data_IF_698041379077
#
_entry.id   IF_698041379077
#
_cell.length_a   1.000
_cell.length_b   1.000
_cell.length_c   1.000
_cell.angle_alpha   90.00
_cell.angle_beta   90.00
_cell.angle_gamma   90.00
#
_symmetry.space_group_name_H-M   'P 1'
#
loop_
_entity.id
_entity.type
_entity.pdbx_description
1 polymer ?
#
# COMPACT_ATOMS: atom_id res chain seq x y z
N UNK A 1 24.00 1.04 -1.58
CA UNK A 1 25.00 2.33 -1.64
C UNK A 1 23.57 3.29 -0.56
N UNK A 2 24.30 4.58 0.08
CA UNK A 2 23.98 5.18 0.93
C UNK A 2 24.58 6.49 0.84
N UNK A 3 23.98 7.45 1.40
CA UNK A 3 24.98 8.89 1.39
C UNK A 3 24.92 9.97 -0.05
N UNK A 4 25.76 10.62 0.39
CA UNK A 4 26.16 11.26 -0.64
C UNK A 4 26.58 11.18 -1.73
N UNK A 5 27.88 10.51 -2.03
CA UNK A 5 28.49 9.51 -3.41
C UNK A 5 27.33 8.80 -4.24
N UNK A 6 26.31 8.18 -3.21
CA UNK A 6 25.17 7.38 -4.06
C UNK A 6 23.85 8.04 -4.77
N UNK A 7 23.78 9.27 -4.01
CA UNK A 7 23.25 10.75 -4.54
C UNK A 7 23.93 11.30 -5.85
N UNK A 8 25.25 11.36 -5.63
CA UNK A 8 26.07 12.09 -6.98
C UNK A 8 25.94 10.96 -7.99
N UNK A 9 25.92 9.74 -7.76
CA UNK A 9 25.68 9.04 -8.70
C UNK A 9 24.62 8.78 -9.12
N UNK A 10 23.38 8.85 -9.14
CA UNK A 10 22.46 8.67 -9.34
C UNK A 10 21.88 10.14 -9.70
N UNK A 11 22.21 11.30 -9.22
CA UNK A 11 22.12 12.83 -10.27
C UNK A 11 23.01 12.63 -11.87
N UNK A 12 24.21 12.09 -11.25
CA UNK A 12 25.12 11.79 -12.74
C UNK A 12 23.71 10.79 -13.68
N UNK A 13 23.44 9.57 -13.37
CA UNK A 13 22.75 8.81 -14.08
C UNK A 13 21.96 9.87 -14.58
N UNK A 14 20.97 10.40 -13.61
CA UNK A 14 19.28 11.11 -14.50
C UNK A 14 19.63 11.71 -15.18
N UNK A 15 20.55 12.54 -15.03
CA UNK A 15 21.44 14.34 -16.26
C UNK A 15 21.55 13.23 -16.90
N UNK A 16 22.82 12.25 -17.48
CA UNK A 16 23.24 11.73 -18.25
C UNK A 16 21.92 10.95 -18.98
N UNK A 17 20.63 10.79 -18.79
CA UNK A 17 19.15 10.20 -19.46
C UNK A 17 18.75 10.76 -20.19
N UNK A 18 18.22 12.33 -19.37
CA UNK A 18 18.03 13.36 -19.86
C UNK A 18 18.56 13.97 -20.91
N UNK A 19 20.03 14.24 -20.14
CA UNK A 19 20.70 14.90 -22.15
C UNK A 19 21.02 13.70 -23.17
N UNK A 20 20.81 12.87 -23.19
CA UNK A 20 20.88 12.03 -24.20
C UNK A 20 19.71 11.67 -25.13
N UNK A 21 18.15 11.39 -24.08
CA UNK A 21 17.05 10.72 -24.56
C UNK A 21 15.90 11.95 -24.71
N UNK A 22 16.22 13.51 -24.15
CA UNK A 22 15.37 14.72 -24.53
C UNK A 22 15.17 14.73 -22.24
N UNK A 23 14.71 15.80 -22.33
CA UNK A 23 13.99 16.43 -20.91
C UNK A 23 12.68 15.80 -20.65
N UNK A 24 12.47 14.86 -21.29
CA UNK A 24 10.62 14.59 -21.36
C UNK A 24 11.27 12.85 -21.17
N UNK A 25 12.49 12.24 -21.01
CA UNK A 25 12.48 10.87 -20.58
C UNK A 25 11.61 10.13 -19.40
N UNK A 26 11.35 9.42 -19.51
CA UNK A 26 10.32 9.29 -18.25
C UNK A 26 11.22 8.45 -17.30
N UNK A 27 11.29 8.47 -16.37
CA UNK A 27 12.57 8.29 -15.02
C UNK A 27 11.06 7.15 -14.13
N UNK A 28 11.35 5.67 -14.79
CA UNK A 28 10.95 4.57 -13.81
C UNK A 28 11.59 3.61 -12.79
N UNK A 29 11.15 4.55 -11.60
CA UNK A 29 12.22 3.43 -10.48
C UNK A 29 11.89 2.50 -9.64
N UNK A 30 12.16 1.40 -9.50
CA UNK A 30 11.83 0.25 -8.72
C UNK A 30 13.03 -0.77 -7.99
N UNK A 31 12.41 -1.37 -7.21
CA UNK A 31 12.75 -2.19 -6.64
C UNK A 31 14.22 -1.41 -5.76
N UNK A 32 14.33 -0.18 -5.49
CA UNK A 32 14.97 0.49 -4.13
C UNK A 32 14.51 0.46 -2.83
N UNK A 33 15.75 0.03 -1.92
CA UNK A 33 15.45 0.51 -0.75
C UNK A 33 14.88 1.83 0.09
N UNK A 34 13.77 1.45 0.78
CA UNK A 34 12.48 2.58 1.11
C UNK A 34 13.37 3.65 1.01
N UNK A 35 14.47 4.26 1.95
CA UNK A 35 15.14 5.35 2.51
C UNK A 35 15.67 6.05 0.72
N UNK A 36 16.10 5.53 -0.13
CA UNK A 36 16.78 5.86 -0.93
C UNK A 36 15.36 5.85 -1.90
N UNK A 37 14.55 5.29 -2.27
CA UNK A 37 13.06 4.95 -2.98
C UNK A 37 12.65 6.97 -2.39
N UNK A 38 12.15 6.98 -1.29
CA UNK A 38 11.78 8.50 -0.75
C UNK A 38 12.57 9.46 -1.30
N UNK A 39 13.93 9.30 -1.35
CA UNK A 39 14.73 10.36 -1.54
C UNK A 39 14.84 10.64 -2.79
N UNK A 40 14.84 9.78 -3.93
CA UNK A 40 15.15 10.13 -5.39
C UNK A 40 13.98 10.39 -5.66
N UNK A 41 13.01 10.01 -5.46
CA UNK A 41 11.60 10.41 -5.55
C UNK A 41 10.95 11.89 -5.55
N UNK A 42 11.38 12.55 -4.35
CA UNK A 42 11.20 13.73 -3.99
C UNK A 42 12.12 14.70 -4.43
N UNK A 43 13.43 14.09 -5.14
CA UNK A 43 14.70 15.01 -5.74
C UNK A 43 13.99 15.16 -7.60
N UNK A 44 13.71 14.19 -7.65
CA UNK A 44 13.57 14.29 -9.34
C UNK A 44 12.16 14.66 -9.84
N UNK A 45 11.25 14.41 -8.65
CA UNK A 45 9.36 14.55 -9.00
C UNK A 45 9.19 16.03 -9.34
N UNK A 46 10.14 17.06 -8.91
CA UNK A 46 9.87 18.38 -9.47
C UNK A 46 10.50 19.08 -10.51
N UNK A 47 11.59 18.14 -11.61
CA UNK A 47 11.97 18.80 -12.37
C UNK A 47 12.03 17.44 -13.61
N UNK A 48 11.53 16.40 -13.34
CA UNK A 48 11.90 15.38 -14.32
C UNK A 48 10.34 14.51 -14.56
N UNK A 49 9.92 14.06 -15.49
CA UNK A 49 8.32 12.83 -15.57
C UNK A 49 9.36 11.69 -14.91
N UNK A 50 8.52 11.24 -13.70
CA UNK A 50 8.99 10.52 -12.78
C UNK A 50 8.34 9.77 -11.59
N UNK A 51 8.08 8.55 -11.72
CA UNK A 51 7.67 7.88 -10.42
C UNK A 51 8.60 7.21 -9.95
N UNK A 52 7.96 6.39 -8.75
CA UNK A 52 8.84 4.95 -8.43
C UNK A 52 7.19 3.69 -8.49
N UNK A 53 7.56 2.99 -8.56
CA UNK A 53 6.42 1.73 -8.89
C UNK A 53 5.96 0.91 -7.87
N UNK A 54 6.87 0.85 -6.94
CA UNK A 54 6.77 0.24 -5.35
C UNK A 54 5.84 1.41 -4.36
N UNK A 55 5.89 2.75 -4.75
CA UNK A 55 5.38 3.80 -3.95
C UNK A 55 4.20 3.72 -4.41
N UNK A 56 4.29 4.39 -5.43
CA UNK A 56 3.30 5.02 -6.55
C UNK A 56 2.01 4.12 -7.69
N UNK A 57 2.77 2.86 -7.87
CA UNK A 57 2.23 2.12 -8.96
C UNK A 57 1.46 1.24 -8.17
N UNK A 58 2.37 0.73 -6.91
CA UNK A 58 1.47 -0.19 -6.00
C UNK A 58 0.26 0.71 -5.18
N UNK A 59 0.26 1.71 -5.00
CA UNK A 59 -1.01 2.78 -4.59
C UNK A 59 -2.34 2.91 -5.40
N UNK A 60 -1.98 2.80 -6.53
CA UNK A 60 -2.74 2.95 -7.42
C UNK A 60 -3.75 1.60 -7.63
N UNK A 61 -2.88 0.25 -7.88
CA UNK A 61 -4.05 -0.84 -7.65
C UNK A 61 -4.43 -1.32 -6.28
N UNK A 62 -3.67 -0.53 -5.28
CA UNK A 62 -4.59 -1.18 -4.04
C UNK A 62 -5.85 -0.31 -3.76
N UNK A 63 -5.13 1.14 -3.87
CA UNK A 63 -6.83 2.21 -4.38
C UNK A 63 -8.22 1.35 -4.71
N UNK A 64 -7.48 1.33 -6.32
CA UNK A 64 -8.45 0.80 -7.08
C UNK A 64 -8.97 -0.34 -6.41
N UNK A 65 -8.29 -1.47 -5.88
CA UNK A 65 -8.98 -2.56 -5.46
C UNK A 65 -9.89 -2.19 -4.23
N UNK A 66 -9.56 -1.13 -3.35
CA UNK A 66 -10.18 -0.23 -1.91
C UNK A 66 -11.59 0.06 -2.56
N UNK A 67 -11.98 0.87 -3.83
CA UNK A 67 -12.96 1.25 -4.70
C UNK A 67 -13.23 0.28 -5.04
N UNK A 68 -12.76 -0.54 -5.76
CA UNK A 68 -14.54 -1.86 -6.27
C UNK A 68 -14.82 -2.57 -4.51
N UNK A 69 -13.77 -3.08 -4.30
CA UNK A 69 -14.16 -3.63 -2.61
C UNK A 69 -15.47 -3.35 -1.97
N UNK A 70 -15.55 -1.32 -2.05
CA UNK A 70 -16.66 -0.63 -1.79
C UNK A 70 -17.62 -0.80 -2.28
N UNK A 71 -17.75 -1.14 -3.18
CA UNK A 71 -18.96 -1.78 -4.17
C UNK A 71 -19.63 -2.71 -3.96
N UNK A 72 -18.97 -3.85 -3.17
CA UNK A 72 -19.32 -5.04 -2.47
C UNK A 72 -19.86 -5.05 -1.13
N UNK A 73 -19.19 -4.09 -0.16
CA UNK A 73 -19.32 -4.04 0.68
C UNK A 73 -20.46 -2.53 1.36
N UNK A 74 -20.67 -2.20 0.02
CA UNK A 74 -21.96 -1.14 0.12
C UNK A 74 -20.87 -0.12 0.93
N UNK A 75 -19.98 0.28 1.55
CA UNK A 75 -19.41 1.27 2.16
C UNK A 75 -18.53 1.72 1.49
N UNK A 76 -18.36 3.66 1.82
CA UNK A 76 -17.62 4.40 1.15
C UNK A 76 -15.98 4.17 1.28
N UNK A 77 -15.15 4.78 0.64
CA UNK A 77 -13.74 4.55 1.56
C UNK A 77 -13.47 5.33 2.86
N UNK A 78 -14.21 6.17 3.18
CA UNK A 78 -14.27 7.46 4.26
C UNK A 78 -15.07 6.29 5.13
N UNK A 79 -15.58 5.50 5.03
CA UNK A 79 -16.35 5.08 6.52
C UNK A 79 -15.59 3.16 6.81
N UNK A 80 -14.35 3.49 7.01
CA UNK A 80 -13.37 1.90 6.64
C UNK A 80 -12.13 2.51 7.62
N UNK A 81 -12.15 1.55 8.49
CA UNK A 81 -10.64 1.87 9.43
C UNK A 81 -9.44 0.66 8.48
N UNK A 82 -8.37 1.00 8.16
CA UNK A 82 -7.71 0.97 7.65
C UNK A 82 -6.02 0.34 8.48
N UNK A 83 -5.83 -0.77 8.57
CA UNK A 83 -5.02 -1.22 9.44
C UNK A 83 -3.56 -2.06 8.43
N UNK A 84 -2.34 -1.48 8.42
CA UNK A 84 -1.09 -1.88 7.71
C UNK A 84 -0.36 -2.60 8.22
N UNK A 85 -0.15 -3.60 7.85
CA UNK A 85 0.75 -4.27 8.73
C UNK A 85 2.71 -4.12 7.82
N UNK A 86 3.34 -3.69 8.25
CA UNK A 86 3.95 -3.00 7.39
C UNK A 86 4.27 -1.37 7.35
N UNK A 87 4.82 -0.85 7.18
CA UNK A 87 5.24 0.81 7.23
C UNK A 87 6.26 1.10 5.83
N UNK A 88 6.46 0.64 5.07
CA UNK A 88 7.79 0.49 4.05
C UNK A 88 7.02 1.75 2.90
N UNK A 89 7.96 1.37 1.54
CA UNK A 89 7.41 2.31 0.93
C UNK A 89 5.79 1.93 -0.03
N UNK A 90 5.42 1.20 -0.06
CA UNK A 90 3.95 0.22 -0.74
C UNK A 90 2.82 1.28 0.27
N UNK A 91 3.43 0.33 1.59
CA UNK A 91 2.47 0.81 2.66
C UNK A 91 1.81 2.60 2.79
N UNK A 92 2.84 3.34 2.87
CA UNK A 92 2.97 4.69 3.01
C UNK A 92 2.98 5.27 1.25
N UNK A 93 2.99 4.90 0.22
CA UNK A 93 2.73 5.09 -0.97
C UNK A 93 1.08 4.90 -1.21
N UNK A 94 0.85 3.48 -0.69
CA UNK A 94 -1.09 3.49 -0.66
C UNK A 94 -1.57 4.40 0.59
N UNK A 95 -0.87 4.48 1.46
CA UNK A 95 -1.80 5.47 2.91
C UNK A 95 -2.00 7.06 2.03
N UNK A 96 -0.99 7.59 1.28
CA UNK A 96 -1.11 8.68 0.60
C UNK A 96 -1.87 9.00 -0.50
N UNK A 97 -2.43 8.05 -1.34
CA UNK A 97 -3.07 8.21 -1.88
C UNK A 97 -4.72 7.98 -1.63
N UNK A 98 -4.86 6.49 -0.75
CA UNK A 98 -5.74 6.73 0.07
C UNK A 98 -6.61 8.30 1.08
N UNK A 99 -5.34 8.36 1.79
CA UNK A 99 -5.70 9.54 1.96
C UNK A 99 -6.42 10.98 0.84
N UNK A 100 -5.76 11.23 -0.27
CA UNK A 100 -6.58 11.59 -1.36
C UNK A 100 -8.23 11.19 -2.07
N UNK A 101 -8.28 9.65 -2.00
CA UNK A 101 -9.24 9.10 -2.23
C UNK A 101 -10.37 9.58 -1.15
N UNK A 102 -9.72 9.89 -0.10
CA UNK A 102 -11.13 10.03 1.15
C UNK A 102 -11.45 11.68 1.04
N UNK A 103 -10.24 12.67 0.38
CA UNK A 103 -10.42 13.88 0.84
C UNK A 103 -11.26 14.52 -0.71
N UNK A 104 -11.43 13.58 -1.72
CA UNK A 104 -11.98 13.63 -2.92
C UNK A 104 -13.55 13.11 -2.39
N UNK A 105 -13.54 12.00 -1.38
CA UNK A 105 -15.13 12.65 -0.58
C UNK A 105 -15.57 13.30 -0.10
N UNK A 106 -14.69 14.38 0.74
CA UNK A 106 -15.01 15.48 1.03
C UNK A 106 -14.97 15.75 2.39
N UNK A 107 -13.84 14.85 3.25
CA UNK A 107 -12.85 15.04 3.90
C UNK A 107 -11.87 15.93 4.13
N UNK A 108 -11.61 16.18 5.28
CA UNK A 108 -10.26 17.16 5.93
C UNK A 108 -9.15 15.78 5.61
N UNK A 109 -8.19 16.08 5.67
CA UNK A 109 -6.70 15.43 5.42
C UNK A 109 -6.01 14.60 6.47
N UNK A 110 -7.03 15.33 8.12
CA UNK A 110 -6.72 14.86 9.30
C UNK A 110 -7.85 13.61 9.34
N UNK A 111 -8.31 14.07 8.91
CA UNK A 111 -10.47 13.28 9.20
C UNK A 111 -9.93 11.63 8.66
N UNK A 112 -8.78 12.03 7.11
CA UNK A 112 -8.28 10.86 6.18
C UNK A 112 -7.60 10.46 6.93
N UNK A 113 -6.43 10.87 7.79
CA UNK A 113 -5.46 9.78 8.27
C UNK A 113 -5.80 9.56 9.72
N UNK A 114 -6.81 9.99 9.90
CA UNK A 114 -7.38 9.63 11.49
C UNK A 114 -7.83 8.14 11.29
N UNK A 115 -8.06 7.47 9.75
CA UNK A 115 -8.63 6.40 9.85
C UNK A 115 -7.70 5.05 9.72
N UNK A 116 -6.15 5.39 9.22
CA UNK A 116 -5.30 4.68 8.83
C UNK A 116 -4.44 4.81 9.80
N UNK A 117 -4.20 3.37 10.28
CA UNK A 117 -2.97 2.75 10.99
C UNK A 117 -2.03 1.91 10.42
N UNK A 118 -0.97 2.06 11.27
CA UNK A 118 0.42 1.35 10.57
C UNK A 118 0.92 0.44 11.89
N UNK A 119 1.44 -0.67 11.43
CA UNK A 119 2.37 -1.25 12.27
C UNK A 119 4.05 -1.56 11.46
N UNK A 120 4.77 -1.56 12.21
CA UNK A 120 6.09 -2.18 12.09
C UNK A 120 7.17 -3.14 12.51
N UNK A 121 7.99 -3.36 12.51
CA UNK A 121 8.86 -4.26 13.57
C UNK A 121 8.88 -4.26 14.90
N UNK A 122 8.74 -2.58 15.38
CA UNK A 122 8.52 -2.05 16.89
C UNK A 122 6.85 -2.05 17.01
N UNK A 123 5.80 -2.83 16.78
CA UNK A 123 4.45 -2.65 16.70
C UNK A 123 4.10 -0.84 16.29
N UNK A 124 3.08 -0.54 16.59
CA UNK A 124 1.96 0.39 16.05
C UNK A 124 3.27 1.87 16.07
N UNK A 125 2.82 2.27 15.16
CA UNK A 125 3.47 3.83 14.29
C UNK A 125 2.83 4.90 15.53
N UNK A 126 3.38 5.04 16.75
CA UNK A 126 2.61 6.13 17.61
C UNK A 126 4.16 7.28 17.71
N UNK A 127 3.72 8.29 18.35
CA UNK A 127 4.83 9.87 17.99
C UNK A 127 5.63 9.87 19.05
N UNK A 128 5.54 8.62 20.23
CA UNK A 128 6.32 8.75 21.27
C UNK A 128 7.76 7.56 20.82
N UNK A 129 8.21 7.73 19.91
CA UNK A 129 9.07 6.43 19.27
C UNK A 129 9.84 7.41 18.30
N UNK A 130 11.21 7.21 17.90
CA UNK A 130 11.78 7.54 16.69
C UNK A 130 11.58 7.20 15.07
N UNK A 131 11.07 8.15 14.69
CA UNK A 131 10.35 7.74 13.16
C UNK A 131 11.44 8.31 11.89
N UNK A 132 10.94 7.83 11.03
CA UNK A 132 11.20 8.70 9.77
C UNK A 132 10.60 9.56 9.17
N UNK A 133 10.84 10.98 8.59
CA UNK A 133 10.00 11.64 8.37
C UNK A 133 8.69 11.25 7.14
N UNK A 134 8.97 9.96 6.40
CA UNK A 134 7.92 9.30 5.87
C UNK A 134 6.92 8.52 7.01
N UNK A 135 7.17 7.88 7.71
CA UNK A 135 6.80 7.02 8.92
C UNK A 135 5.36 8.55 9.88
N UNK A 136 6.36 9.35 10.30
CA UNK A 136 5.89 10.52 11.05
C UNK A 136 4.42 10.78 10.76
N UNK A 137 3.91 10.85 9.14
CA UNK A 137 3.08 11.18 8.35
C UNK A 137 2.09 10.60 8.98
N UNK A 138 2.08 8.79 9.58
CA UNK A 138 0.89 8.22 9.83
C UNK A 138 0.85 8.32 11.75
N UNK A 139 1.78 8.46 12.54
CA UNK A 139 1.99 8.24 13.52
C UNK A 139 0.93 8.55 14.60
N UNK A 140 0.29 7.88 15.49
CA UNK A 140 -0.54 8.14 16.28
C UNK A 140 -0.24 8.63 17.65
N UNK A 141 -0.52 10.09 17.76
CA UNK A 141 -0.53 10.48 19.51
C UNK A 141 -1.82 10.27 20.48
N UNK A 142 -2.46 9.87 19.60
CA UNK A 142 -3.95 9.27 20.48
C UNK A 142 -4.18 7.68 20.92
N UNK A 143 -3.14 6.89 20.41
CA UNK A 143 -3.17 5.51 20.70
C UNK A 143 -1.97 5.00 21.44
N UNK A 144 -1.98 4.12 22.76
CA UNK A 144 -0.38 3.60 23.13
C UNK A 144 0.00 3.29 22.16
N UNK A 145 1.38 2.72 22.86
CA UNK A 145 2.35 1.87 21.85
C UNK A 145 1.83 0.35 22.18
N UNK A 146 1.71 -0.34 20.89
CA UNK A 146 0.89 -1.70 20.93
C UNK A 146 1.71 -2.61 19.69
N UNK A 147 2.34 -3.74 20.15
CA UNK A 147 3.75 -4.44 20.01
C UNK A 147 3.11 -5.43 19.22
N UNK A 148 1.77 -6.44 19.56
CA UNK A 148 0.60 -7.45 18.85
C UNK A 148 -0.14 -6.74 17.71
N UNK A 149 -0.23 -7.67 16.51
CA UNK A 149 -0.98 -7.49 15.73
C UNK A 149 -2.28 -7.77 16.20
N UNK A 150 -2.73 -9.17 17.17
CA UNK A 150 -3.71 -9.32 17.39
C UNK A 150 -4.73 -8.30 18.51
N UNK A 151 -3.82 -7.43 19.17
CA UNK A 151 -4.12 -6.57 19.99
C UNK A 151 -4.46 -5.38 19.26
N UNK A 152 -3.90 -4.76 18.54
CA UNK A 152 -3.67 -4.15 17.75
C UNK A 152 -5.22 -3.80 17.08
N UNK A 153 -5.66 -5.02 16.52
CA UNK A 153 -6.81 -4.94 15.49
C UNK A 153 -7.72 -5.30 16.88
N UNK A 154 -8.32 -5.82 17.90
CA UNK A 154 -8.57 -5.74 18.90
C UNK A 154 -9.09 -4.88 19.44
N UNK A 155 -8.07 -3.12 19.58
CA UNK A 155 -8.12 -2.07 19.77
C UNK A 155 -8.91 -1.12 18.65
N UNK A 156 -7.89 -1.46 17.76
CA UNK A 156 -8.19 -0.38 16.52
C UNK A 156 -9.50 -1.03 15.77
N UNK A 157 -10.27 -2.44 15.81
CA UNK A 157 -11.21 -2.49 15.23
C UNK A 157 -10.98 -2.25 13.37
N UNK A 158 -10.18 -2.24 12.71
CA UNK A 158 -10.02 -2.27 11.23
C UNK A 158 -11.59 -2.97 10.72
N UNK A 159 -11.39 -2.53 9.49
CA UNK A 159 -12.56 -3.31 8.52
C UNK A 159 -11.78 -3.68 7.11
N UNK A 160 -10.39 -3.42 7.70
CA UNK A 160 -9.24 -3.07 6.17
C UNK A 160 -8.01 -4.10 6.42
N UNK A 161 -7.73 -5.13 6.49
CA UNK A 161 -6.27 -5.24 6.51
C UNK A 161 -5.36 -5.41 5.26
N UNK A 162 -4.00 -4.56 5.71
CA UNK A 162 -3.21 -4.75 4.13
C UNK A 162 -1.96 -5.25 4.84
N UNK A 163 -0.77 -6.28 4.17
CA UNK A 163 0.25 -6.71 4.74
C UNK A 163 1.06 -6.51 3.84
N UNK A 164 1.87 -6.39 4.01
CA UNK A 164 3.34 -5.59 2.91
C UNK A 164 4.64 -5.53 3.96
N UNK A 165 4.66 -6.59 4.94
CA UNK A 165 5.60 -6.58 6.01
C UNK A 165 6.54 -7.88 5.38
N UNK A 166 6.06 -8.76 4.88
CA UNK A 166 7.51 -9.34 4.58
C UNK A 166 7.16 -10.90 5.39
N UNK A 167 6.68 -10.92 6.34
CA UNK A 167 6.47 -12.02 7.49
C UNK A 167 5.58 -12.67 7.09
N UNK A 168 6.12 -14.21 6.43
CA UNK A 168 5.16 -15.16 5.66
C UNK A 168 4.30 -15.94 7.34
N UNK A 169 3.14 -15.97 7.42
CA UNK A 169 2.16 -15.94 8.29
C UNK A 169 1.82 -15.26 9.71
N UNK A 170 2.04 -14.06 9.55
CA UNK A 170 1.76 -12.81 10.03
C UNK A 170 0.39 -12.65 10.41
N UNK A 171 -0.87 -12.93 9.10
CA UNK A 171 -2.07 -13.07 9.37
C UNK A 171 -2.26 -14.55 9.75
N UNK A 172 -2.35 -14.74 11.16
CA UNK A 172 -2.67 -16.22 11.48
C UNK A 172 -3.95 -16.18 11.55
N UNK A 173 -4.55 -17.62 12.06
CA UNK A 173 -6.06 -17.88 11.98
C UNK A 173 -7.03 -17.21 12.70
N UNK A 174 -6.00 -17.27 14.08
CA UNK A 174 -6.76 -16.06 14.99
C UNK A 174 -7.01 -14.47 14.93
N UNK A 175 -5.99 -14.15 14.24
CA UNK A 175 -6.19 -12.60 13.25
C UNK A 175 -7.20 -12.57 12.58
N UNK A 176 -7.73 -13.22 11.49
CA UNK A 176 -8.28 -13.50 10.64
C UNK A 176 -9.76 -13.52 11.46
N UNK A 177 -10.02 -14.61 12.21
CA UNK A 177 -11.25 -14.66 12.75
C UNK A 177 -11.87 -13.46 13.70
N UNK A 178 -10.51 -12.71 14.30
CA UNK A 178 -10.83 -11.63 14.81
C UNK A 178 -11.45 -10.56 14.24
N UNK A 179 -10.72 -10.47 13.16
CA UNK A 179 -10.99 -8.95 11.97
C UNK A 179 -12.13 -9.35 11.33
N UNK A 180 -12.80 -11.19 11.11
CA UNK A 180 -14.11 -11.46 10.99
C UNK A 180 -15.21 -11.22 11.38
N UNK A 181 -15.19 -11.22 13.00
CA UNK A 181 -15.59 -11.19 14.28
C UNK A 181 -16.61 -9.35 14.11
N UNK A 182 -15.46 -8.28 13.88
CA UNK A 182 -15.06 -7.19 13.79
C UNK A 182 -15.79 -6.53 12.44
N UNK A 183 -15.50 -7.29 11.23
CA UNK A 183 -16.62 -6.80 10.34
C UNK A 183 -17.20 -7.76 9.44
N UNK A 184 -18.77 -7.64 8.87
CA UNK A 184 -19.29 -8.56 8.32
C UNK A 184 -18.50 -8.90 7.05
N UNK A 185 -17.82 -8.15 6.17
CA UNK A 185 -17.31 -8.21 5.07
C UNK A 185 -15.69 -8.10 4.77
N UNK A 186 -14.45 -8.45 5.81
CA UNK A 186 -13.21 -7.96 5.89
C UNK A 186 -12.43 -7.90 4.45
N UNK A 187 -12.24 -7.59 4.53
CA UNK A 187 -11.11 -6.57 3.09
C UNK A 187 -9.54 -6.85 3.66
N UNK A 188 -9.21 -7.86 3.03
CA UNK A 188 -7.91 -8.66 3.16
C UNK A 188 -6.64 -8.82 2.01
N UNK A 189 -5.70 -7.43 2.19
CA UNK A 189 -4.64 -7.56 1.02
C UNK A 189 -3.33 -7.99 1.47
N UNK A 190 -2.65 -8.88 0.82
CA UNK A 190 -1.81 -9.51 1.10
C UNK A 190 -0.50 -9.16 0.90
N UNK A 191 0.45 -8.38 0.16
CA UNK A 191 0.82 -7.51 -0.69
C UNK A 191 2.44 -8.21 -0.78
N UNK A 192 3.23 -9.16 0.44
CA UNK A 192 4.15 -9.30 -0.08
C UNK A 192 4.51 -10.35 -1.29
N UNK A 193 5.53 -9.50 -2.13
CA UNK A 193 5.76 -10.69 -3.05
C UNK A 193 6.75 -11.04 -3.15
N UNK A 194 5.88 -12.74 -3.29
CA UNK A 194 6.96 -13.80 -3.11
C UNK A 194 5.61 -14.90 -2.62
N UNK A 195 5.45 -16.25 -3.01
CA UNK A 195 4.60 -17.22 -2.98
C UNK A 195 4.55 -17.71 -1.72
N UNK A 196 6.01 -17.80 -0.79
CA UNK A 196 6.45 -18.05 -0.07
C UNK A 196 6.27 -16.85 1.26
N UNK A 197 6.55 -15.43 1.00
CA UNK A 197 6.29 -14.11 2.04
C UNK A 197 5.12 -13.73 2.58
N UNK A 198 3.93 -14.28 1.47
CA UNK A 198 2.67 -13.75 2.02
C UNK A 198 2.24 -13.97 2.99
N UNK A 199 1.58 -12.66 4.00
CA UNK A 199 1.17 -12.49 5.40
C UNK A 199 0.07 -13.85 5.78
N UNK A 200 -0.47 -14.53 4.36
CA UNK A 200 -1.63 -15.69 4.63
C UNK A 200 -1.83 -16.59 3.00
N UNK A 201 -2.38 -17.27 3.22
CA UNK A 201 -2.98 -17.51 1.74
C UNK A 201 -4.42 -17.18 1.68
N UNK A 202 -4.84 -17.71 0.60
CA UNK A 202 -6.31 -17.30 -0.17
C UNK A 202 -7.21 -17.93 1.01
N UNK A 203 -6.86 -19.32 0.50
CA UNK A 203 -7.11 -20.40 1.17
C UNK A 203 -7.72 -20.19 2.67
N UNK A 204 -6.41 -20.08 3.43
CA UNK A 204 -6.25 -19.41 5.22
C UNK A 204 -7.69 -18.57 5.30
N UNK A 205 -7.29 -17.56 4.56
CA UNK A 205 -8.23 -16.26 4.72
C UNK A 205 -10.03 -16.47 4.23
N UNK A 206 -9.91 -16.77 3.76
CA UNK A 206 -11.60 -17.94 3.21
C UNK A 206 -12.04 -18.36 4.16
N UNK A 207 -11.05 -19.29 4.46
CA UNK A 207 -11.66 -20.54 5.84
C UNK A 207 -11.96 -20.05 6.74
N UNK A 208 -11.24 -18.72 7.63
CA UNK A 208 -11.28 -18.25 8.63
C UNK A 208 -12.03 -17.26 9.04
N UNK A 209 -12.62 -16.20 7.65
CA UNK A 209 -13.76 -15.24 7.57
C UNK A 209 -14.68 -16.02 7.07
N UNK A 210 -15.38 -17.51 7.44
CA UNK A 210 -16.48 -17.85 7.09
C UNK A 210 -16.90 -17.64 5.54
N UNK A 211 -15.62 -17.72 4.69
CA UNK A 211 -16.00 -17.71 3.17
C UNK A 211 -16.54 -16.09 2.35
N UNK A 212 -16.10 -15.24 3.82
CA UNK A 212 -17.36 -13.98 3.29
C UNK A 212 -16.10 -12.92 2.92
N UNK A 213 -14.66 -12.90 3.23
CA UNK A 213 -14.33 -11.73 3.09
C UNK A 213 -13.51 -11.42 1.28
N UNK A 214 -13.17 -10.61 1.32
CA UNK A 214 -12.36 -10.28 -0.04
C UNK A 214 -11.05 -9.72 0.25
N UNK A 215 -10.90 -11.14 -0.46
CA UNK A 215 -8.77 -11.57 -1.05
C UNK A 215 -8.29 -10.97 -1.95
N UNK A 216 -7.31 -10.25 -1.53
CA UNK A 216 -6.62 -9.60 -2.43
C UNK A 216 -4.96 -10.05 -2.39
N UNK A 217 -4.29 -10.50 -3.42
CA UNK A 217 -2.69 -10.75 -3.12
C UNK A 217 -1.60 -10.48 -4.14
N UNK A 218 -0.45 -9.57 -4.03
CA UNK A 218 0.42 -9.39 -4.77
C UNK A 218 0.79 -10.52 -5.58
N UNK A 219 0.88 -11.82 -5.56
CA UNK A 219 1.33 -12.83 -6.56
C UNK A 219 -0.06 -13.36 -6.60
N UNK A 220 0.41 -14.48 -8.11
CA UNK A 220 -0.54 -15.11 -8.09
C UNK A 220 -1.22 -16.07 -6.98
N UNK A 221 -2.24 -16.43 -7.21
CA UNK A 221 -3.38 -17.62 -6.06
C UNK A 221 -3.84 -18.31 -6.76
N UNK A 222 -4.29 -19.51 -6.15
CA UNK A 222 -4.87 -20.45 -7.12
C UNK A 222 -6.48 -20.36 -6.73
N UNK A 223 -7.62 -20.99 -7.37
CA UNK A 223 -8.89 -20.24 -7.15
C UNK A 223 -9.04 -21.30 -5.99
N UNK A 224 -10.18 -20.95 -4.98
CA UNK A 224 -10.86 -21.56 -4.00
C UNK A 224 -11.83 -22.25 -4.08
N UNK A 225 -12.23 -23.53 -4.03
CA UNK A 225 -13.23 -24.32 -4.11
C UNK A 225 -14.21 -24.17 -2.34
N UNK A 226 -15.38 -23.89 -2.46
CA UNK A 226 -15.79 -23.55 -1.51
C UNK A 226 -16.63 -24.96 -0.68
N UNK A 227 -17.36 -25.48 0.06
CA UNK A 227 -18.04 -26.47 0.80
C UNK A 227 -19.21 -26.15 0.66
N UNK A 228 -19.94 -25.26 -0.67
CA UNK A 228 -21.24 -25.53 -1.03
C UNK A 228 -20.95 -24.92 -2.85
N UNK A 229 -19.74 -25.27 -3.13
CA UNK A 229 -19.13 -25.37 -4.88
C UNK A 229 -19.06 -24.35 -5.57
N UNK A 230 -19.10 -23.38 -4.74
CA UNK A 230 -18.44 -21.69 -5.27
C UNK A 230 -16.69 -22.21 -5.48
N UNK A 231 -16.41 -21.27 -6.70
CA UNK A 231 -15.44 -20.95 -6.75
C UNK A 231 -14.83 -19.72 -6.45
N UNK A 232 -13.70 -19.74 -5.71
CA UNK A 232 -13.50 -17.94 -5.21
C UNK A 232 -12.64 -17.99 -5.98
N UNK A 233 -12.53 -16.90 -6.69
CA UNK A 233 -11.54 -16.25 -7.59
C UNK A 233 -10.38 -15.04 -6.98
N UNK A 234 -9.44 -15.41 -6.21
CA UNK A 234 -8.35 -14.02 -5.97
C UNK A 234 -7.90 -13.16 -6.69
N UNK A 235 -8.40 -12.30 -6.12
CA UNK A 235 -7.62 -11.07 -7.30
C UNK A 235 -5.82 -10.67 -7.21
N UNK A 236 -5.53 -10.50 -8.38
CA UNK A 236 -3.80 -9.78 -7.94
C UNK A 236 -3.92 -8.58 -7.77
N UNK A 237 -3.77 -7.55 -7.05
CA UNK A 237 -3.23 -6.75 -7.08
C UNK A 237 -1.72 -6.05 -7.03
N UNK A 238 -1.46 -6.25 -7.97
CA UNK A 238 -0.09 -6.32 -8.48
C UNK A 238 -0.08 -4.71 -9.73
N UNK A 239 1.53 -4.02 -9.50
CA UNK A 239 1.32 -2.66 -10.23
C UNK A 239 1.46 -3.17 -11.48
N UNK A 240 1.56 -4.18 -12.22
CA UNK A 240 1.64 -4.50 -13.55
C UNK A 240 0.46 -4.51 -14.07
N UNK A 241 -0.92 -3.60 -13.61
CA UNK A 241 -2.17 -3.22 -13.93
C UNK A 241 -2.44 -1.74 -14.09
N UNK A 242 -0.89 -1.17 -14.04
CA UNK A 242 -1.00 0.04 -13.81
C UNK A 242 0.53 1.17 -14.49
N UNK A 243 1.68 0.16 -14.34
CA UNK A 243 3.07 0.81 -14.63
C UNK A 243 3.06 0.86 -16.27
N UNK A 244 2.82 0.06 -17.50
CA UNK A 244 2.56 -0.26 -18.47
C UNK A 244 1.82 1.16 -19.39
N UNK A 245 0.60 1.92 -18.65
CA UNK A 245 -0.24 2.38 -18.77
C UNK A 245 -0.01 3.87 -18.04
N UNK A 246 0.49 4.02 -17.51
CA UNK A 246 1.32 4.96 -16.28
C UNK A 246 2.04 5.98 -17.41
N UNK A 247 3.28 5.01 -17.37
CA UNK A 247 4.98 5.61 -18.33
C UNK A 247 4.01 5.91 -19.88
N UNK A 248 3.34 5.24 -20.23
CA UNK A 248 2.67 5.72 -21.99
C UNK A 248 2.06 7.62 -21.61
N UNK A 249 0.93 7.24 -20.91
CA UNK A 249 0.29 9.10 -19.89
C UNK A 249 1.40 9.72 -19.75
N UNK A 250 2.46 9.67 -18.68
CA UNK A 250 3.37 10.06 -18.52
C UNK A 250 4.17 11.01 -19.73
N UNK A 251 4.82 10.05 -20.25
CA UNK A 251 5.07 10.74 -21.57
C UNK A 251 5.10 11.13 -22.94
N UNK A 252 3.54 10.90 -22.98
CA UNK A 252 2.68 11.23 -24.16
C UNK A 252 2.17 12.64 -24.02
N UNK A 253 1.57 12.97 -22.40
CA UNK A 253 1.41 13.71 -22.05
C UNK A 253 2.54 14.92 -21.66
N UNK A 254 3.10 14.37 -21.27
CA UNK A 254 4.68 15.70 -21.05
C UNK A 254 4.28 15.64 -19.30
N UNK A 255 3.90 14.85 -18.67
CA UNK A 255 3.35 14.95 -17.14
C UNK A 255 4.51 15.24 -15.85
N UNK A 256 4.63 16.64 -15.58
CA UNK A 256 5.31 16.51 -14.51
C UNK A 256 5.05 17.67 -14.14
N UNK A 257 4.86 18.07 -12.08
CA UNK A 257 5.31 16.59 -11.47
C UNK A 257 3.70 16.07 -11.33
N UNK A 258 3.91 14.42 -11.42
CA UNK A 258 3.43 13.60 -11.22
C UNK A 258 2.60 13.76 -9.78
N UNK A 259 1.30 14.33 -9.49
CA UNK A 259 0.55 14.35 -8.25
C UNK A 259 -0.42 13.20 -7.82
N UNK A 260 -0.14 13.37 -6.59
CA UNK A 260 -1.60 12.10 -6.13
C UNK A 260 -2.96 11.92 -6.21
N UNK A 261 -3.12 13.53 -6.86
CA UNK A 261 -4.91 14.14 -7.33
C UNK A 261 -4.73 13.13 -9.12
N UNK A 262 -3.47 13.64 -9.86
CA UNK A 262 -2.92 12.77 -11.12
C UNK A 262 -3.22 11.17 -11.06
N UNK A 263 -2.68 10.75 -9.69
CA UNK A 263 -2.82 9.29 -9.69
C UNK A 263 -3.92 8.78 -9.34
N UNK A 264 -4.80 9.24 -8.94
CA UNK A 264 -5.90 8.96 -8.27
C UNK A 264 -7.24 9.19 -9.30
#
# INVERSE_FOLDING_TARGET
ATGEEYISFMDEVVESLSAHYGPNVCLHFADLKNSNAFQLLERYRPNYITFNDDIQGSAVVIVSGLLTASRITKKKISQNTYLFYGSGGASIGIARLLVQAIIEEGFTEDEAKSRIFMMDSRGLLVTNRELTKAKSEFARSDYPQIDSLLEAIRLIRPSVLIGSSAQSGAFSRDILRELSAISRIPIIFVLSNSSNLGECTAQMAYKATEWRCIFVSGSPSEPVLTPDDRILKPSQGNNCYVFPSLINALSLAVIRPLTNKLLL
#
